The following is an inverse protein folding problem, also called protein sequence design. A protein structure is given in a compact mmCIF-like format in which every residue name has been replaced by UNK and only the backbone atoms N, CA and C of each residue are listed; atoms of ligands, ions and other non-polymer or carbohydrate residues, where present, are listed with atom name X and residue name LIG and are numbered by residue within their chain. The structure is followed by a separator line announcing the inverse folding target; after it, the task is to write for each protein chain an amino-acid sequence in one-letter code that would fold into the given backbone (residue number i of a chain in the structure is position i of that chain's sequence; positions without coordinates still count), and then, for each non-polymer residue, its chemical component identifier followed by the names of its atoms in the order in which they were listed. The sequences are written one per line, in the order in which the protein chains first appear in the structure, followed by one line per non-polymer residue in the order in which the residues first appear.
data_IF_583775295449
#
_entry.id   IF_583775295449
#
_cell.length_a   1.000
_cell.length_b   1.000
_cell.length_c   1.000
_cell.angle_alpha   90.00
_cell.angle_beta   90.00
_cell.angle_gamma   90.00
#
_symmetry.space_group_name_H-M   'P 1'
#
loop_
_entity.id
_entity.type
_entity.pdbx_description
1 polymer ?
#
# COMPACT_ATOMS: atom_id res chain seq x y z
N UNK A 1 6.16 30.93 6.77
CA UNK A 1 5.20 31.10 8.14
C UNK A 1 5.42 30.36 8.60
N UNK A 2 6.22 29.90 10.18
CA UNK A 2 6.77 28.50 11.09
C UNK A 2 5.29 28.81 12.06
N UNK A 3 4.94 28.35 12.39
CA UNK A 3 3.73 28.86 13.98
C UNK A 3 4.41 27.68 14.40
N UNK A 4 5.07 28.41 15.68
CA UNK A 4 5.39 27.51 16.67
C UNK A 4 4.58 26.32 17.09
N UNK A 5 4.71 25.14 17.54
CA UNK A 5 3.84 24.13 17.65
C UNK A 5 3.27 24.24 19.28
N UNK A 6 2.31 23.97 19.65
CA UNK A 6 1.39 23.87 20.81
C UNK A 6 2.95 23.40 22.30
N UNK A 7 2.79 23.45 23.39
CA UNK A 7 3.97 22.91 24.23
C UNK A 7 3.23 21.28 24.55
N UNK A 8 1.84 21.37 24.31
CA UNK A 8 1.29 20.17 24.56
C UNK A 8 1.30 18.79 23.49
N UNK A 9 1.71 19.16 22.30
CA UNK A 9 2.07 18.30 21.34
C UNK A 9 3.54 18.16 21.41
N UNK A 10 3.96 19.07 21.60
CA UNK A 10 5.72 19.05 21.61
C UNK A 10 5.74 18.18 22.49
N UNK A 11 5.28 18.08 23.81
CA UNK A 11 5.30 16.99 24.82
C UNK A 11 4.83 15.58 24.39
N UNK A 12 3.84 15.47 24.15
CA UNK A 12 3.25 14.99 23.22
C UNK A 12 4.01 13.36 22.28
N UNK A 13 5.04 14.58 21.58
CA UNK A 13 6.07 13.81 20.50
C UNK A 13 7.16 13.34 21.28
N UNK A 14 7.64 14.56 22.65
CA UNK A 14 8.62 13.93 23.32
C UNK A 14 8.20 12.67 24.57
N UNK A 15 6.92 12.13 24.73
CA UNK A 15 6.89 11.65 25.34
C UNK A 15 6.40 10.36 25.66
N UNK A 16 5.57 8.99 25.78
CA UNK A 16 4.70 8.41 25.50
C UNK A 16 5.39 7.23 24.46
N UNK A 17 4.69 5.93 24.40
CA UNK A 17 5.04 4.58 24.36
C UNK A 17 4.68 4.71 22.17
N UNK A 18 5.40 5.14 21.67
CA UNK A 18 5.21 5.47 20.20
C UNK A 18 5.19 4.42 19.31
N UNK A 19 5.79 3.42 20.08
CA UNK A 19 5.72 1.69 19.27
C UNK A 19 3.87 1.20 19.08
N UNK A 20 3.96 1.34 20.57
CA UNK A 20 2.19 1.04 20.93
C UNK A 20 1.46 1.87 20.10
N UNK A 21 1.32 3.20 20.04
CA UNK A 21 0.98 3.78 19.22
C UNK A 21 0.64 3.28 17.92
N UNK A 22 1.99 2.97 17.21
CA UNK A 22 2.22 2.41 15.79
C UNK A 22 1.66 0.97 15.86
N UNK A 23 1.42 0.11 16.56
CA UNK A 23 1.09 -1.62 16.56
C UNK A 23 -0.79 -0.94 16.79
N UNK A 24 -1.17 0.19 17.51
CA UNK A 24 -2.64 0.20 17.50
C UNK A 24 -2.84 0.78 16.04
N UNK A 25 -2.26 1.79 15.79
CA UNK A 25 -3.04 2.50 14.34
C UNK A 25 -2.96 1.81 13.31
N UNK A 26 -1.71 0.71 13.09
CA UNK A 26 -1.50 -0.06 11.81
C UNK A 26 -2.35 -1.49 12.15
N UNK A 27 -2.96 -1.79 12.84
CA UNK A 27 -4.11 -2.58 13.03
C UNK A 27 -5.02 -2.39 12.43
N UNK A 28 -5.32 -0.95 12.14
CA UNK A 28 -6.92 -0.70 11.47
C UNK A 28 -6.56 -0.85 9.91
N UNK A 29 -5.69 -1.13 9.33
CA UNK A 29 -5.38 -1.57 7.97
C UNK A 29 -5.13 -2.78 7.99
N UNK A 30 -5.46 -3.86 8.62
CA UNK A 30 -5.14 -5.39 9.15
C UNK A 30 -6.91 -5.45 8.30
N UNK A 31 -7.91 -6.31 7.43
CA UNK A 31 -8.84 -5.90 6.83
C UNK A 31 -9.98 -6.89 7.25
N UNK A 32 -10.85 -6.42 7.89
CA UNK A 32 -11.98 -7.09 8.56
C UNK A 32 -12.69 -8.53 7.19
N UNK A 33 -13.30 -9.44 7.80
CA UNK A 33 -13.51 -10.82 7.14
C UNK A 33 -14.82 -10.42 6.03
N UNK A 34 -15.61 -8.91 5.96
CA UNK A 34 -16.67 -8.89 5.89
C UNK A 34 -16.79 -8.34 4.37
N UNK A 35 -15.46 -7.62 3.63
CA UNK A 35 -15.16 -6.99 2.41
C UNK A 35 -15.97 -5.49 2.57
N UNK A 36 -16.54 -4.75 3.36
CA UNK A 36 -17.25 -3.39 4.09
C UNK A 36 -15.69 -2.66 3.85
N UNK A 37 -15.88 -1.12 3.26
CA UNK A 37 -15.05 -0.16 2.86
C UNK A 37 -14.63 0.55 4.04
N UNK A 38 -13.56 0.35 4.75
CA UNK A 38 -12.70 1.27 6.11
C UNK A 38 -13.03 2.36 5.83
N UNK A 39 -13.87 3.11 6.83
CA UNK A 39 -14.08 4.74 6.36
C UNK A 39 -13.04 5.37 7.60
N UNK A 40 -12.38 6.36 7.03
CA UNK A 40 -11.34 6.74 8.21
C UNK A 40 -11.86 8.71 8.59
N UNK A 41 -11.98 8.86 9.46
CA UNK A 41 -12.03 10.27 9.91
C UNK A 41 -10.63 10.78 10.77
N UNK A 42 -10.61 11.74 10.56
CA UNK A 42 -9.18 11.94 10.95
C UNK A 42 -9.50 13.28 12.07
N UNK A 43 -9.67 13.00 13.19
CA UNK A 43 -9.92 13.88 14.69
C UNK A 43 -8.99 15.41 14.48
N UNK A 44 -9.69 16.47 15.00
CA UNK A 44 -8.90 17.65 15.71
C UNK A 44 -9.12 17.71 17.21
N UNK A 45 -8.38 18.71 17.65
CA UNK A 45 -7.77 18.66 19.10
C UNK A 45 -9.00 19.12 19.81
N UNK A 46 -9.92 19.04 18.91
CA UNK A 46 -11.34 19.54 20.30
C UNK A 46 -11.94 18.04 20.35
N UNK A 47 -11.90 17.05 19.76
CA UNK A 47 -12.29 15.72 20.39
C UNK A 47 -10.99 14.69 21.18
N UNK A 48 -10.74 14.74 22.24
CA UNK A 48 -9.41 14.32 23.25
C UNK A 48 -11.01 12.98 23.56
N UNK A 49 -9.95 11.84 22.97
CA UNK A 49 -10.13 10.50 23.45
C UNK A 49 -9.61 10.24 24.86
N UNK A 50 -10.19 9.43 25.43
CA UNK A 50 -9.76 8.62 26.92
C UNK A 50 -8.18 7.80 26.72
N UNK A 51 -7.97 8.17 28.14
CA UNK A 51 -6.34 7.48 28.64
C UNK A 51 -5.98 6.39 27.86
N UNK A 52 -5.24 6.26 27.31
CA UNK A 52 -4.51 4.66 26.31
C UNK A 52 -5.86 4.55 25.38
N UNK A 53 -6.47 5.36 24.58
CA UNK A 53 -7.00 4.87 23.16
C UNK A 53 -6.46 6.06 22.88
N UNK A 54 -6.05 5.52 21.41
CA UNK A 54 -5.34 6.26 20.13
C UNK A 54 -6.51 5.84 19.33
N UNK A 55 -7.62 5.68 18.90
CA UNK A 55 -8.84 5.61 17.75
C UNK A 55 -10.13 5.90 18.37
N UNK A 56 -11.21 6.06 17.69
CA UNK A 56 -12.40 5.69 17.68
C UNK A 56 -12.77 4.34 16.70
N UNK A 57 -13.68 3.49 17.15
CA UNK A 57 -13.93 2.02 16.17
C UNK A 57 -15.42 2.40 16.14
N UNK A 58 -16.31 2.60 15.25
CA UNK A 58 -17.60 2.36 15.04
C UNK A 58 -17.85 1.20 13.88
N UNK A 59 -18.14 0.00 14.16
CA UNK A 59 -18.20 -1.08 12.78
C UNK A 59 -16.66 -0.77 11.96
N UNK A 60 -17.00 0.04 10.76
CA UNK A 60 -16.17 -0.42 9.58
C UNK A 60 -15.61 1.01 9.83
N UNK A 61 -16.19 2.16 10.19
CA UNK A 61 -15.38 3.08 10.17
C UNK A 61 -14.67 3.85 11.78
N UNK A 62 -13.56 4.71 11.25
CA UNK A 62 -12.37 4.67 12.61
C UNK A 62 -12.03 6.19 12.60
N UNK A 63 -12.04 6.42 13.51
CA UNK A 63 -11.90 7.99 13.71
C UNK A 63 -10.24 7.90 14.53
N UNK A 64 -9.60 8.75 13.95
CA UNK A 64 -7.94 8.83 14.13
C UNK A 64 -7.34 10.53 14.59
N UNK A 65 -6.79 10.68 15.69
CA UNK A 65 -6.57 11.85 15.91
C UNK A 65 -5.36 11.70 15.36
N UNK A 66 -5.06 12.80 14.71
CA UNK A 66 -3.83 13.73 13.81
C UNK A 66 -2.52 13.44 14.44
N UNK A 67 -2.53 13.76 15.86
CA UNK A 67 -1.32 13.09 16.87
C UNK A 67 -0.84 12.10 17.05
N UNK A 68 -1.86 10.86 16.77
CA UNK A 68 -1.54 9.78 16.69
C UNK A 68 -1.03 9.22 15.97
N UNK A 69 -1.64 10.02 14.28
CA UNK A 69 -0.94 9.65 12.67
C UNK A 69 0.19 9.72 13.01
N UNK A 70 0.49 11.30 13.16
CA UNK A 70 2.08 11.73 13.09
C UNK A 70 3.07 11.02 14.07
N UNK A 71 2.41 10.35 15.82
CA UNK A 71 3.58 9.72 16.19
C UNK A 71 3.60 8.29 15.44
N UNK A 72 2.38 7.45 15.32
CA UNK A 72 2.85 5.84 14.44
C UNK A 72 3.62 6.21 12.79
N UNK A 73 3.81 7.25 12.19
CA UNK A 73 4.30 7.69 11.25
C UNK A 73 5.94 7.95 11.77
N UNK A 74 6.15 8.42 12.79
CA UNK A 74 7.53 8.74 13.37
C UNK A 74 8.29 7.20 13.66
N UNK A 75 7.47 6.44 14.20
CA UNK A 75 7.83 4.88 14.08
C UNK A 75 8.06 4.21 12.42
N UNK A 76 7.05 4.21 12.07
CA UNK A 76 7.01 3.91 10.26
C UNK A 76 7.75 4.36 9.83
N UNK A 77 8.47 5.35 9.83
CA UNK A 77 9.40 5.58 9.32
C UNK A 77 11.01 5.40 9.53
N UNK A 78 11.06 5.25 10.60
CA UNK A 78 12.35 4.56 11.66
C UNK A 78 12.26 2.96 11.16
N UNK A 79 11.12 2.47 11.10
CA UNK A 79 11.20 0.75 10.52
C UNK A 79 11.75 1.09 8.85
N UNK A 80 11.37 1.73 8.19
CA UNK A 80 11.22 1.82 6.96
C UNK A 80 12.91 2.16 6.74
N UNK A 81 13.35 3.13 7.10
CA UNK A 81 14.90 3.52 7.32
C UNK A 81 16.03 2.34 7.71
N UNK A 82 15.53 1.72 8.48
CA UNK A 82 16.10 0.11 8.71
C UNK A 82 16.21 -0.57 7.36
N UNK A 83 15.00 -0.83 7.06
CA UNK A 83 14.26 -1.72 5.64
C UNK A 83 15.45 -1.30 4.53
N UNK A 84 15.79 -0.07 4.26
CA UNK A 84 16.34 0.51 3.21
C UNK A 84 17.83 0.56 3.45
N UNK A 85 18.33 0.68 4.36
CA UNK A 85 19.57 0.17 5.43
C UNK A 85 20.02 -0.89 5.32
N UNK A 86 19.20 -1.89 6.14
CA UNK A 86 20.03 -3.22 6.19
C UNK A 86 18.72 -4.38 5.42
N UNK A 87 17.93 -4.09 4.69
CA UNK A 87 17.38 -4.78 3.32
C UNK A 87 16.40 -6.18 4.12
N UNK A 88 16.90 -6.34 5.90
CA UNK A 88 15.85 -7.54 6.50
C UNK A 88 15.10 -6.58 7.21
N UNK A 89 13.84 -6.32 7.03
CA UNK A 89 12.22 -6.15 7.53
C UNK A 89 11.42 -7.61 7.33
N UNK A 90 10.73 -7.91 8.57
CA UNK A 90 9.64 -8.89 8.35
C UNK A 90 8.80 -8.34 6.93
N UNK A 91 8.27 -9.18 6.16
CA UNK A 91 7.42 -8.49 4.99
C UNK A 91 5.93 -8.04 5.39
N UNK A 92 5.32 -8.84 6.81
CA UNK A 92 4.18 -8.23 7.00
C UNK A 92 4.14 -7.28 8.28
N UNK A 93 5.70 -6.75 9.03
CA UNK A 93 5.78 -5.50 9.26
C UNK A 93 6.06 -4.77 8.44
N UNK A 94 6.37 -4.79 7.09
CA UNK A 94 6.66 -3.83 6.29
C UNK A 94 5.30 -3.67 5.52
N UNK A 95 4.47 -4.26 5.80
CA UNK A 95 3.10 -4.10 4.98
C UNK A 95 2.35 -3.34 5.93
N UNK A 96 2.52 -3.48 7.64
CA UNK A 96 2.01 -2.52 8.06
C UNK A 96 2.72 -1.20 8.22
N UNK A 97 3.47 -1.22 8.39
CA UNK A 97 4.94 0.06 8.38
C UNK A 97 4.19 1.10 6.90
N UNK A 98 4.45 0.31 5.68
CA UNK A 98 4.01 1.30 4.55
C UNK A 98 2.42 1.56 4.31
N UNK A 99 1.79 0.28 4.96
CA UNK A 99 0.46 1.06 5.08
C UNK A 99 0.37 2.48 5.75
N UNK A 100 0.76 2.65 7.41
CA UNK A 100 1.11 3.89 7.82
C UNK A 100 1.53 5.19 7.43
N UNK A 101 2.81 5.10 6.32
CA UNK A 101 3.74 5.86 6.14
C UNK A 101 2.95 6.20 4.62
N UNK A 102 1.91 5.90 4.16
CA UNK A 102 0.69 5.94 3.12
C UNK A 102 -0.04 7.04 3.44
N UNK A 103 -0.57 6.23 4.85
CA UNK A 103 -1.96 7.51 5.35
C UNK A 103 -1.43 8.68 5.56
N UNK A 104 -0.39 8.62 6.10
CA UNK A 104 -0.30 10.15 6.50
C UNK A 104 0.30 10.55 5.16
N UNK A 105 1.24 10.08 4.14
CA UNK A 105 1.85 10.98 2.96
C UNK A 105 1.68 10.08 1.56
N UNK A 106 0.64 9.85 1.10
CA UNK A 106 0.36 9.33 -0.15
C UNK A 106 1.02 9.41 -0.72
N UNK A 107 1.72 10.71 -1.11
CA UNK A 107 2.81 10.87 -2.08
C UNK A 107 4.35 10.46 -2.07
N UNK A 108 4.21 9.44 -0.90
CA UNK A 108 5.71 8.40 -0.63
C UNK A 108 5.88 7.32 -1.33
N UNK A 109 6.66 7.79 -2.81
CA UNK A 109 6.43 6.75 -4.02
C UNK A 109 7.06 5.68 -3.55
N UNK A 110 8.46 5.62 -2.40
CA UNK A 110 9.50 4.72 -2.55
C UNK A 110 8.39 3.83 -1.28
N UNK A 111 7.49 4.26 -0.55
CA UNK A 111 7.08 3.71 0.27
C UNK A 111 5.84 2.63 -0.65
N UNK A 112 5.01 2.91 -1.03
CA UNK A 112 3.95 2.96 -2.39
C UNK A 112 4.93 1.92 -3.47
N UNK A 113 6.39 2.24 -3.63
CA UNK A 113 6.63 1.24 -4.78
C UNK A 113 7.35 0.09 -4.04
N UNK A 114 7.32 -0.02 -2.38
CA UNK A 114 7.85 -1.30 -2.06
C UNK A 114 6.80 -1.73 -1.43
N UNK A 115 5.96 -1.49 -1.44
CA UNK A 115 4.27 -1.96 -0.92
C UNK A 115 4.39 -2.62 -2.38
N UNK A 116 4.28 -1.96 -2.87
CA UNK A 116 3.84 -2.89 -4.52
C UNK A 116 5.07 -4.06 -4.69
N UNK A 117 5.90 -4.15 -4.42
CA UNK A 117 6.92 -5.21 -4.53
C UNK A 117 6.23 -6.62 -3.66
N UNK A 118 5.76 -6.02 -2.23
CA UNK A 118 5.40 -7.21 -1.31
C UNK A 118 4.49 -7.82 -2.01
N UNK A 119 3.44 -6.84 -2.07
CA UNK A 119 2.12 -7.42 -2.87
C UNK A 119 2.29 -8.49 -4.25
N UNK A 120 3.13 -8.10 -5.32
CA UNK A 120 3.65 -9.13 -5.99
C UNK A 120 4.09 -10.48 -5.31
N UNK A 121 5.13 -10.04 -4.89
CA UNK A 121 6.38 -11.22 -4.32
C UNK A 121 4.96 -12.31 -3.15
N UNK A 122 3.82 -11.60 -2.54
CA UNK A 122 2.94 -12.68 -1.72
C UNK A 122 1.94 -13.30 -3.33
N UNK A 123 1.84 -12.27 -3.86
CA UNK A 123 1.19 -13.05 -5.03
C UNK A 123 1.60 -14.09 -5.69
N UNK A 124 2.92 -13.87 -6.09
CA UNK A 124 3.81 -15.33 -6.90
C UNK A 124 4.03 -16.35 -5.38
N UNK A 125 4.20 -15.98 -4.44
CA UNK A 125 4.34 -17.24 -3.33
C UNK A 125 2.86 -17.94 -3.24
N UNK A 126 1.73 -17.61 -3.75
CA UNK A 126 0.38 -18.15 -3.45
C UNK A 126 -0.29 -17.81 -2.34
N UNK A 127 -0.08 -16.69 -1.83
CA UNK A 127 -0.27 -16.06 -0.58
C UNK A 127 -1.88 -15.54 -0.81
N UNK A 128 -2.93 -16.28 -0.58
CA UNK A 128 -4.28 -15.65 -0.90
C UNK A 128 -4.98 -14.61 0.18
N UNK A 129 -4.10 -14.74 1.24
CA UNK A 129 -4.96 -13.85 2.40
C UNK A 129 -4.94 -12.54 1.76
N UNK A 130 -4.23 -11.75 0.92
CA UNK A 130 -4.66 -10.82 0.40
C UNK A 130 -5.83 -10.18 -0.31
N UNK A 131 -6.85 -10.12 0.19
CA UNK A 131 -8.00 -9.65 -0.69
C UNK A 131 -8.05 -8.59 -1.63
N UNK A 132 -8.08 -8.61 -2.69
CA UNK A 132 -7.82 -7.59 -3.49
C UNK A 132 -9.17 -7.17 -4.14
N UNK A 133 -9.32 -5.65 -4.32
CA UNK A 133 -10.40 -5.28 -4.69
C UNK A 133 -10.13 -3.66 -5.03
N UNK A 134 -11.27 -3.37 -6.22
CA UNK A 134 -10.78 -2.33 -7.04
C UNK A 134 -9.61 -1.74 -8.15
N UNK A 135 -10.11 -0.69 -8.92
CA UNK A 135 -8.62 -0.03 -9.63
C UNK A 135 -7.53 0.00 -9.50
N UNK A 136 -7.31 0.01 -8.24
CA UNK A 136 -5.29 -0.13 -7.81
C UNK A 136 -4.50 -1.02 -8.45
N UNK A 137 -5.66 -2.46 -8.20
CA UNK A 137 -4.75 -4.03 -8.78
C UNK A 137 -4.54 -3.43 -10.20
N UNK A 138 -5.73 -2.88 -11.04
CA UNK A 138 -6.03 -2.43 -12.52
C UNK A 138 -4.29 -1.43 -13.10
N UNK A 139 -3.95 -0.52 -12.11
CA UNK A 139 -3.21 0.56 -12.28
C UNK A 139 -2.10 -0.32 -12.04
N UNK A 140 -2.06 -0.86 -10.86
CA UNK A 140 -1.03 -1.98 -10.85
C UNK A 140 -0.08 -2.64 -11.43
N UNK A 141 -1.23 -3.19 -12.45
CA UNK A 141 -1.05 -4.23 -13.40
C UNK A 141 -0.25 -3.22 -14.32
N UNK A 142 -0.98 -2.61 -14.79
CA UNK A 142 -0.65 -1.97 -16.24
C UNK A 142 0.50 -1.11 -15.90
N UNK A 143 1.08 -0.53 -14.49
CA UNK A 143 2.49 0.25 -14.05
C UNK A 143 3.43 -0.88 -14.36
N UNK A 144 3.66 -2.45 -13.69
CA UNK A 144 4.14 -2.87 -14.06
C UNK A 144 4.56 -3.56 -15.27
N UNK A 145 3.41 -3.80 -15.92
CA UNK A 145 3.24 -4.24 -17.53
C UNK A 145 4.13 -3.37 -18.60
N UNK A 146 3.91 -2.15 -18.31
CA UNK A 146 4.82 -0.69 -19.17
C UNK A 146 5.77 -0.59 -18.81
N UNK A 147 6.69 -1.10 -18.12
CA UNK A 147 7.86 -0.97 -17.63
C UNK A 147 8.55 -1.57 -19.03
N UNK A 148 9.75 -0.67 -20.09
CA UNK A 148 10.47 -1.38 -20.61
C UNK A 148 11.65 -2.25 -20.47
N UNK A 149 11.82 -2.64 -19.25
CA UNK A 149 12.84 -3.05 -18.34
C UNK A 149 12.24 -4.23 -17.56
N UNK A 150 11.36 -4.82 -17.47
CA UNK A 150 10.77 -6.03 -17.08
C UNK A 150 12.05 -7.13 -18.20
N UNK A 151 12.81 -7.52 -17.63
CA UNK A 151 13.64 -8.99 -18.38
C UNK A 151 12.58 -10.15 -18.39
N UNK A 152 12.67 -11.16 -19.12
CA UNK A 152 11.79 -12.01 -19.42
C UNK A 152 11.28 -12.93 -18.26
N UNK A 153 12.07 -13.08 -16.81
CA UNK A 153 11.72 -13.48 -15.80
C UNK A 153 10.53 -12.38 -15.06
N UNK A 154 10.67 -11.71 -15.12
CA UNK A 154 9.40 -10.83 -14.62
C UNK A 154 8.47 -10.29 -15.63
N UNK A 155 8.24 -10.85 -16.76
CA UNK A 155 7.33 -11.02 -17.74
C UNK A 155 6.30 -12.28 -17.52
N UNK A 156 6.91 -13.71 -17.43
CA UNK A 156 6.77 -14.88 -16.46
C UNK A 156 5.73 -14.02 -15.05
N UNK A 157 6.81 -14.07 -14.63
CA UNK A 157 5.96 -13.19 -12.75
C UNK A 157 4.79 -12.57 -13.21
N UNK A 158 4.77 -11.73 -14.04
CA UNK A 158 3.37 -11.19 -14.37
C UNK A 158 2.22 -11.56 -14.80
N UNK A 159 2.76 -12.95 -16.27
CA UNK A 159 1.68 -13.69 -16.03
C UNK A 159 0.87 -14.76 -14.90
N UNK A 160 2.22 -14.99 -14.56
CA UNK A 160 1.73 -16.06 -13.23
C UNK A 160 0.82 -15.26 -12.11
N UNK A 161 0.70 -14.24 -12.32
CA UNK A 161 0.46 -13.15 -11.27
C UNK A 161 -1.01 -13.09 -11.41
N UNK A 162 -1.55 -12.61 -12.66
CA UNK A 162 -2.73 -12.40 -13.53
C UNK A 162 -3.27 -13.67 -13.74
N UNK A 163 -2.60 -14.53 -13.59
CA UNK A 163 -3.13 -15.59 -14.03
C UNK A 163 -4.20 -16.38 -12.30
N UNK A 164 -3.23 -15.86 -11.71
CA UNK A 164 -3.88 -16.34 -10.09
C UNK A 164 -5.25 -15.30 -9.73
N UNK A 165 -4.69 -14.02 -10.12
CA UNK A 165 -5.87 -13.31 -10.05
C UNK A 165 -6.73 -13.60 -10.57
N UNK A 166 -6.98 -13.82 -11.94
CA UNK A 166 -7.86 -14.21 -12.70
C UNK A 166 -8.93 -15.76 -11.61
N UNK A 167 -7.87 -16.50 -11.09
CA UNK A 167 -8.48 -18.00 -10.80
C UNK A 167 -8.89 -17.57 -9.58
N UNK A 168 -8.86 -16.72 -8.93
CA UNK A 168 -9.05 -16.43 -7.61
C UNK A 168 -10.44 -15.73 -7.59
N UNK A 169 -11.21 -15.54 -9.02
CA UNK A 169 -12.05 -14.26 -9.03
C UNK A 169 -13.55 -15.26 -9.84
N UNK A 170 -14.80 -14.72 -9.18
CA UNK A 170 -15.64 -15.69 -10.31
C UNK A 170 -15.77 -14.52 -11.51
N UNK A 171 -16.09 -15.46 -12.86
CA UNK A 171 -15.87 -15.02 -14.09
C UNK A 171 -16.42 -14.06 -14.88
N UNK A 172 -17.12 -13.93 -13.93
CA UNK A 172 -18.65 -12.43 -14.44
C UNK A 172 -18.18 -11.53 -13.46
N UNK A 173 -17.23 -11.27 -12.54
CA UNK A 173 -17.08 -10.06 -11.58
C UNK A 173 -16.86 -9.02 -12.23
N UNK A 174 -16.96 -7.66 -11.50
CA UNK A 174 -16.08 -6.43 -12.45
C UNK A 174 -14.84 -6.56 -12.33
N UNK A 175 -14.45 -7.20 -10.81
CA UNK A 175 -12.80 -7.60 -10.94
C UNK A 175 -12.00 -8.64 -12.15
N UNK A 176 -12.99 -9.35 -12.77
CA UNK A 176 -12.27 -10.11 -13.50
C UNK A 176 -12.66 -9.53 -14.90
N UNK A 177 -13.27 -8.67 -15.30
CA UNK A 177 -13.28 -7.94 -16.68
C UNK A 177 -12.46 -6.93 -16.61
N UNK A 178 -12.01 -6.75 -15.09
CA UNK A 178 -11.19 -5.52 -15.29
C UNK A 178 -9.67 -5.82 -15.38
N UNK A 179 -9.56 -7.33 -15.27
CA UNK A 179 -8.31 -8.14 -15.23
C UNK A 179 -7.89 -8.77 -16.44
N UNK A 180 -9.56 -9.31 -16.95
CA UNK A 180 -9.57 -9.56 -18.85
C UNK A 180 -8.69 -8.34 -19.69
N UNK A 181 -9.07 -6.93 -19.12
CA UNK A 181 -9.09 -5.62 -19.80
C UNK A 181 -7.44 -5.19 -19.69
N UNK A 182 -6.73 -5.95 -18.29
CA UNK A 182 -5.26 -5.65 -18.51
C UNK A 182 -4.61 -6.61 -18.99
N UNK A 183 -5.43 -7.66 -19.41
CA UNK A 183 -4.46 -8.61 -20.33
C UNK A 183 -4.32 -7.94 -21.61
N UNK A 184 -5.88 -8.09 -22.22
CA UNK A 184 -5.60 -7.64 -23.81
C UNK A 184 -4.54 -6.05 -23.64
N UNK A 185 -4.67 -5.09 -22.80
CA UNK A 185 -4.07 -4.48 -23.11
C UNK A 185 -2.08 -4.69 -22.98
N UNK A 186 -1.77 -5.46 -22.49
CA UNK A 186 -0.67 -6.28 -22.12
C UNK A 186 0.05 -6.74 -23.44
N UNK A 187 -0.82 -7.64 -23.60
CA UNK A 187 -0.58 -8.33 -25.04
C UNK A 187 -0.56 -7.36 -26.55
N UNK A 188 -1.14 -6.06 -26.38
CA UNK A 188 -1.22 -5.22 -27.61
C UNK A 188 -0.38 -3.57 -27.35
N UNK A 189 0.13 -4.15 -26.04
CA UNK A 189 1.28 -2.71 -25.51
C UNK A 189 2.68 -3.48 -24.78
N UNK A 190 2.67 -4.55 -24.29
CA UNK A 190 3.36 -4.85 -23.48
C UNK A 190 4.82 -4.58 -24.52
N UNK A 191 5.88 -4.69 -23.75
CA UNK A 191 7.38 -4.63 -24.95
C UNK A 191 7.68 -5.83 -25.97
N UNK A 192 6.95 -5.31 -26.66
CA UNK A 192 7.39 -6.22 -27.85
C UNK A 192 8.43 -6.05 -27.98
N UNK A 193 9.42 -6.96 -28.43
CA UNK A 193 10.65 -6.86 -28.13
C UNK A 193 11.18 -6.33 -29.73
N UNK A 194 11.89 -5.49 -29.72
CA UNK A 194 12.63 -5.01 -31.32
C UNK A 194 11.37 -5.08 -32.38
N UNK A 195 10.92 -4.03 -32.70
CA UNK A 195 10.62 -3.55 -34.30
C UNK A 195 11.67 -2.45 -34.28
N UNK A 196 12.79 -3.13 -34.44
CA UNK A 196 13.44 -1.88 -35.17
C UNK A 196 13.13 -0.73 -35.94
N UNK A 197 13.29 0.30 -35.84
CA UNK A 197 12.85 1.13 -36.73
C UNK A 197 13.74 0.90 -38.38
N UNK A 198 13.98 0.15 -39.11
CA UNK A 198 13.67 0.47 -40.38
C UNK A 198 13.21 1.18 -41.19
N UNK A 199 13.83 2.37 -41.44
CA UNK A 199 13.35 2.87 -42.77
C UNK A 199 13.34 4.71 -41.85
N UNK A 200 14.73 4.90 -42.29
CA UNK A 200 14.82 6.60 -42.83
C UNK A 200 15.96 6.48 -43.54
N UNK A 201 15.86 6.09 -44.95
CA UNK A 201 17.00 6.37 -45.83
C UNK A 201 16.17 7.26 -46.46
N UNK A 202 16.41 8.87 -46.59
CA UNK A 202 16.61 9.63 -47.33
C UNK A 202 17.51 10.59 -47.32
#
# INVERSE_FOLDING_TARGET
MSRALDKHVIAALKQGDHQKIFDDISSIFVSPEDGCRLEIEVLGQSHPLRLGEHFLRDENAVAVPKLRIVQAFLVARQIFQKHLAAGSVDAELLFTTTSVLLFLDPEHLTAANTRKRLIRDAILAGVDSLRWYNESVWWFLRTTASRPALGQTRQEDFATVQQRLLAMKADDSAEAMVLKTARKWCDSYGPHGDKTCSGATE
#
